data_IF_757299306749
#
_entry.id   IF_757299306749
#
_cell.length_a   1.000
_cell.length_b   1.000
_cell.length_c   1.000
_cell.angle_alpha   90.00
_cell.angle_beta   90.00
_cell.angle_gamma   90.00
#
_symmetry.space_group_name_H-M   'P 1'
#
loop_
_entity.id
_entity.type
_entity.pdbx_description
1 polymer ?
#
# COMPACT_ATOMS: atom_id res chain seq x y z
N UNK A 1 6.67 9.53 29.45
CA UNK A 1 5.45 10.03 28.74
C UNK A 1 5.00 9.14 28.52
N UNK A 2 3.92 8.40 29.49
CA UNK A 2 3.32 6.96 29.42
C UNK A 2 2.00 7.42 28.07
N UNK A 3 1.84 6.48 27.34
CA UNK A 3 1.17 6.31 25.88
C UNK A 3 -0.49 7.17 26.21
N UNK A 4 -1.02 7.18 26.86
CA UNK A 4 -1.94 7.79 26.98
C UNK A 4 -1.87 9.48 26.92
N UNK A 5 -0.76 9.76 28.02
CA UNK A 5 -0.92 11.59 28.12
C UNK A 5 0.03 11.69 26.94
N UNK A 6 0.58 11.36 25.99
CA UNK A 6 1.24 11.32 24.67
C UNK A 6 0.11 11.48 23.69
N UNK A 7 -0.96 10.99 23.74
CA UNK A 7 -2.45 10.61 22.60
C UNK A 7 -3.24 12.45 23.30
N UNK A 8 -3.18 12.53 24.26
CA UNK A 8 -4.01 13.55 25.11
C UNK A 8 -2.84 15.00 24.78
N UNK A 9 -1.90 15.01 25.01
CA UNK A 9 -0.57 16.50 25.12
C UNK A 9 -0.92 16.74 23.28
N UNK A 10 -1.35 15.83 22.56
CA UNK A 10 -1.16 15.56 20.82
C UNK A 10 -2.03 15.85 20.13
N UNK A 11 -2.98 15.65 20.71
CA UNK A 11 -4.38 15.16 20.35
C UNK A 11 -4.25 15.96 18.73
N UNK A 12 -4.55 16.54 18.57
CA UNK A 12 -4.48 17.74 17.41
C UNK A 12 -3.60 17.46 16.41
N UNK A 13 -2.74 17.25 16.44
CA UNK A 13 -1.52 16.86 15.05
C UNK A 13 -1.68 15.39 15.15
N UNK A 14 -2.19 14.43 15.91
CA UNK A 14 -2.43 12.79 15.77
C UNK A 14 -3.61 13.12 15.15
N UNK A 15 -4.89 13.50 15.56
CA UNK A 15 -5.82 13.52 14.99
C UNK A 15 -5.87 13.87 13.30
N UNK A 16 -5.12 14.93 12.96
CA UNK A 16 -4.72 15.31 11.74
C UNK A 16 -4.65 14.71 11.04
N UNK A 17 -3.08 13.70 11.31
CA UNK A 17 -2.87 13.04 10.86
C UNK A 17 -3.52 11.40 9.91
N UNK A 18 -4.70 10.91 11.41
CA UNK A 18 -5.32 9.78 11.09
C UNK A 18 -6.13 10.54 9.87
N UNK A 19 -6.92 11.86 10.17
CA UNK A 19 -8.03 12.17 9.07
C UNK A 19 -7.70 12.03 8.02
N UNK A 20 -6.40 12.23 7.52
CA UNK A 20 -5.74 12.40 6.46
C UNK A 20 -5.44 11.33 5.58
N UNK A 21 -4.90 10.27 6.73
CA UNK A 21 -4.78 8.87 5.92
C UNK A 21 -6.46 8.14 5.91
N UNK A 22 -7.23 8.06 6.90
CA UNK A 22 -8.22 7.80 6.69
C UNK A 22 -8.86 8.48 5.26
N UNK A 23 -9.03 9.54 5.02
CA UNK A 23 -9.99 10.13 3.95
C UNK A 23 -8.94 10.07 2.57
N UNK A 24 -7.37 9.33 2.62
CA UNK A 24 -6.79 8.36 1.36
C UNK A 24 -7.77 7.35 0.67
N UNK A 25 -8.42 6.99 2.10
CA UNK A 25 -9.18 5.49 1.60
C UNK A 25 -10.01 5.53 -0.11
N UNK A 26 -10.46 7.12 0.03
CA UNK A 26 -11.38 7.18 -0.91
C UNK A 26 -10.19 7.38 -2.49
N UNK A 27 -9.21 6.98 -2.67
CA UNK A 27 -8.27 6.91 -3.45
C UNK A 27 -7.69 5.35 -3.43
N UNK A 28 -7.83 4.60 -3.06
CA UNK A 28 -7.26 3.07 -2.81
C UNK A 28 -8.12 2.29 -3.70
N UNK A 29 -7.71 1.15 -3.75
CA UNK A 29 -8.18 0.41 -4.83
C UNK A 29 -9.15 -0.13 -4.39
N UNK A 30 -8.80 -0.89 -2.84
CA UNK A 30 -10.41 -1.10 -2.08
C UNK A 30 -11.65 -0.64 -2.56
N UNK A 31 -11.18 1.35 -2.34
CA UNK A 31 -12.59 1.56 -2.54
C UNK A 31 -13.31 1.56 -3.36
N UNK A 32 -11.91 2.19 -4.43
CA UNK A 32 -12.60 2.30 -5.59
C UNK A 32 -12.93 0.91 -6.74
N UNK A 33 -12.52 -0.25 -6.37
CA UNK A 33 -13.15 -1.54 -6.88
C UNK A 33 -14.11 -2.22 -6.58
N UNK A 34 -14.91 -1.39 -5.50
CA UNK A 34 -16.20 -1.77 -4.93
C UNK A 34 -17.07 -1.47 -5.78
N UNK A 35 -16.97 0.01 -6.58
CA UNK A 35 -18.04 0.47 -7.73
C UNK A 35 -18.03 -0.31 -9.32
N UNK A 36 -16.62 -1.28 -9.14
CA UNK A 36 -16.41 -1.68 -10.67
C UNK A 36 -17.65 -2.09 -11.39
N UNK A 37 -18.48 -3.36 -10.86
CA UNK A 37 -19.11 -3.81 -11.96
C UNK A 37 -20.85 -2.60 -12.07
N UNK A 38 -20.33 -1.79 -11.26
CA UNK A 38 -21.49 -0.58 -11.89
C UNK A 38 -20.61 0.11 -12.89
N UNK A 39 -19.64 0.69 -12.60
CA UNK A 39 -19.14 1.39 -13.54
C UNK A 39 -19.01 1.03 -14.83
N UNK A 40 -18.79 -0.45 -14.96
CA UNK A 40 -18.64 -1.66 -16.40
C UNK A 40 -19.65 -0.93 -16.81
N UNK A 41 -20.73 -1.79 -15.94
CA UNK A 41 -22.27 -1.94 -16.69
C UNK A 41 -22.56 -0.36 -17.09
N UNK A 42 -22.45 0.46 -16.46
CA UNK A 42 -22.90 2.17 -16.61
C UNK A 42 -22.19 2.42 -18.24
N UNK A 43 -21.02 2.20 -18.30
CA UNK A 43 -19.99 2.41 -19.98
C UNK A 43 -19.76 1.97 -20.64
N UNK A 44 -20.41 0.06 -20.44
CA UNK A 44 -20.52 -1.07 -21.64
C UNK A 44 -18.66 -1.28 -21.50
N UNK A 45 -18.11 -1.66 -20.20
CA UNK A 45 -16.86 -1.94 -20.32
C UNK A 45 -16.55 -3.28 -19.80
N UNK A 46 -15.27 -3.16 -20.91
CA UNK A 46 -14.81 -4.85 -20.43
C UNK A 46 -13.80 -5.09 -19.69
N UNK A 47 -13.70 -5.81 -19.26
CA UNK A 47 -12.78 -6.03 -17.82
C UNK A 47 -11.25 -5.53 -17.95
N UNK A 48 -10.56 -5.93 -19.50
CA UNK A 48 -9.98 -5.30 -19.69
C UNK A 48 -9.63 -3.60 -20.13
N UNK A 49 -10.89 -3.15 -20.50
CA UNK A 49 -10.90 -1.24 -20.63
C UNK A 49 -10.98 -0.78 -19.33
N UNK A 50 -11.65 -1.48 -18.06
CA UNK A 50 -11.37 -1.23 -16.62
C UNK A 50 -10.05 -1.31 -16.09
N UNK A 51 -9.53 -1.93 -16.71
CA UNK A 51 -8.33 -2.32 -16.21
C UNK A 51 -7.01 -1.35 -16.74
N UNK A 52 -7.12 -1.18 -17.88
CA UNK A 52 -6.39 -0.04 -18.56
C UNK A 52 -6.86 1.73 -18.31
N UNK A 53 -7.98 1.37 -17.95
CA UNK A 53 -8.60 3.04 -17.63
C UNK A 53 -7.21 3.05 -16.10
N UNK A 54 -7.72 1.72 -15.42
CA UNK A 54 -7.50 2.40 -14.20
C UNK A 54 -5.66 2.20 -14.04
N UNK A 55 -4.93 1.23 -15.46
CA UNK A 55 -3.21 1.21 -14.72
C UNK A 55 -3.35 2.63 -15.63
N UNK A 56 -3.73 3.38 -16.68
CA UNK A 56 -3.05 5.06 -16.92
C UNK A 56 -3.58 5.86 -16.24
N UNK A 57 -4.39 6.13 -15.42
CA UNK A 57 -4.33 6.78 -14.57
C UNK A 57 -3.77 6.71 -12.83
N UNK A 58 -3.35 5.46 -12.65
CA UNK A 58 -2.21 5.02 -11.81
C UNK A 58 -0.90 5.23 -12.25
N UNK A 59 -0.70 5.00 -13.11
CA UNK A 59 0.61 4.97 -13.76
C UNK A 59 0.98 6.95 -13.97
N UNK A 60 0.23 7.40 -14.54
CA UNK A 60 0.30 9.30 -14.55
C UNK A 60 0.54 9.76 -13.02
N UNK A 61 -0.95 9.21 -12.05
CA UNK A 61 -0.02 9.38 -10.60
C UNK A 61 1.03 9.32 -10.00
N UNK A 62 1.82 7.85 -10.24
CA UNK A 62 2.99 7.77 -9.68
C UNK A 62 4.29 8.52 -10.77
N UNK A 63 4.09 8.82 -11.97
CA UNK A 63 4.63 9.72 -12.49
C UNK A 63 4.62 11.16 -12.07
N UNK A 64 3.69 11.51 -11.60
CA UNK A 64 3.43 13.63 -11.01
C UNK A 64 3.81 13.24 -9.62
N UNK A 65 3.79 12.35 -8.72
CA UNK A 65 4.18 11.69 -7.50
C UNK A 65 5.50 11.51 -7.27
N UNK A 66 5.97 11.85 -8.24
CA UNK A 66 7.72 11.24 -7.90
C UNK A 66 8.39 13.58 -7.77
N UNK A 67 7.65 14.39 -8.35
CA UNK A 67 7.63 15.46 -8.20
C UNK A 67 7.29 16.27 -6.64
N UNK A 68 5.59 15.93 -7.14
CA UNK A 68 4.94 16.49 -6.28
C UNK A 68 4.42 15.94 -4.29
N UNK A 69 5.08 14.40 -4.37
CA UNK A 69 6.29 14.96 -3.24
C UNK A 69 7.24 15.57 -2.39
N UNK A 70 7.65 15.90 -3.04
CA UNK A 70 8.29 17.24 -2.59
C UNK A 70 7.90 18.30 -1.96
N UNK A 71 6.73 18.83 -2.17
CA UNK A 71 5.88 20.07 -1.76
C UNK A 71 5.82 19.78 -0.37
N UNK A 72 5.66 18.58 0.00
CA UNK A 72 5.42 18.14 1.53
C UNK A 72 6.23 19.02 2.16
N UNK A 73 7.93 19.45 1.68
CA UNK A 73 8.99 19.68 2.43
C UNK A 73 9.06 21.30 2.71
N UNK A 74 8.31 21.41 1.24
CA UNK A 74 8.41 23.12 1.25
C UNK A 74 7.18 23.56 1.80
N UNK A 75 5.80 23.15 1.26
CA UNK A 75 4.93 23.53 1.98
C UNK A 75 4.22 23.11 3.38
N UNK A 76 3.66 24.14 4.12
CA UNK A 76 2.72 23.84 5.53
C UNK A 76 1.93 23.01 5.21
N UNK A 77 2.03 21.86 5.85
CA UNK A 77 0.73 20.77 6.11
C UNK A 77 -0.14 20.92 5.89
N UNK A 78 -1.02 22.01 7.04
CA UNK A 78 -1.91 22.90 6.90
C UNK A 78 -2.67 23.07 5.27
N UNK A 79 -1.93 23.40 4.83
CA UNK A 79 -2.23 24.63 3.46
C UNK A 79 -2.37 23.17 2.57
N UNK A 80 -1.39 22.49 2.20
CA UNK A 80 -0.86 21.15 0.88
C UNK A 80 -1.99 20.40 1.78
N UNK A 81 -2.41 20.01 2.93
CA UNK A 81 -3.34 18.76 3.44
C UNK A 81 -4.70 19.42 2.98
N UNK A 82 -4.84 20.39 3.18
CA UNK A 82 -6.34 21.16 2.85
C UNK A 82 -6.50 21.44 1.21
N UNK A 83 -5.59 21.90 0.51
CA UNK A 83 -5.70 21.75 -0.47
C UNK A 83 -5.85 20.30 -1.73
N UNK A 84 -5.22 19.34 -0.96
CA UNK A 84 -5.35 18.33 -1.42
C UNK A 84 -6.75 17.20 -0.96
N UNK A 85 -7.25 17.90 0.27
CA UNK A 85 -8.48 17.44 0.14
C UNK A 85 -9.65 18.18 -0.65
N UNK A 86 -9.61 19.31 -0.68
CA UNK A 86 -10.51 19.79 -1.93
C UNK A 86 -10.10 18.82 -3.24
N UNK A 87 -9.32 18.70 -3.14
CA UNK A 87 -8.81 18.54 -4.83
C UNK A 87 -9.06 16.56 -4.67
N UNK A 88 -9.45 16.39 -3.76
CA UNK A 88 -10.14 14.83 -3.62
C UNK A 88 -11.55 14.92 -3.73
N UNK A 89 -12.24 15.65 -3.09
CA UNK A 89 -13.40 16.08 -3.02
C UNK A 89 -13.98 15.98 -4.26
N UNK A 90 -13.14 17.41 -5.22
CA UNK A 90 -13.46 17.45 -6.28
C UNK A 90 -13.54 16.37 -7.63
N UNK A 91 -12.49 15.80 -7.15
CA UNK A 91 -12.58 14.62 -8.21
C UNK A 91 -13.50 12.97 -7.64
N UNK A 92 -14.22 13.17 -5.97
CA UNK A 92 -14.82 12.24 -6.12
C UNK A 92 -16.11 12.46 -6.31
N UNK A 93 -16.42 14.31 -6.50
CA UNK A 93 -17.47 14.40 -7.51
C UNK A 93 -17.65 14.59 -8.43
N UNK A 94 -16.24 14.67 -9.46
CA UNK A 94 -16.01 14.50 -10.74
C UNK A 94 -16.43 12.90 -11.22
N UNK A 95 -16.18 11.83 -9.94
CA UNK A 95 -17.00 10.58 -10.40
C UNK A 95 -18.03 10.57 -10.44
N UNK A 96 -19.01 10.87 -9.54
CA UNK A 96 -20.37 11.04 -9.15
C UNK A 96 -21.08 11.50 -10.91
N UNK A 97 -20.36 12.73 -10.95
CA UNK A 97 -21.19 13.33 -12.19
C UNK A 97 -20.45 13.04 -13.75
N UNK A 98 -19.55 12.18 -14.14
CA UNK A 98 -19.14 11.59 -14.89
C UNK A 98 -20.14 11.30 -16.12
N UNK A 99 -19.93 11.63 -17.43
CA UNK A 99 -20.78 11.57 -18.40
C UNK A 99 -20.16 11.04 -19.88
N UNK A 100 -18.83 10.73 -19.47
CA UNK A 100 -17.82 10.10 -20.66
C UNK A 100 -16.96 9.16 -20.00
N UNK A 101 -16.81 7.96 -20.93
CA UNK A 101 -15.49 7.49 -20.82
C UNK A 101 -14.33 7.96 -20.52
N UNK A 102 -14.23 8.46 -21.62
CA UNK A 102 -12.88 9.13 -21.56
C UNK A 102 -12.47 9.50 -20.26
N UNK A 103 -13.30 10.86 -19.76
CA UNK A 103 -12.71 11.23 -18.49
C UNK A 103 -12.32 10.30 -17.41
N UNK A 104 -12.52 9.13 -17.42
CA UNK A 104 -12.40 7.95 -16.46
C UNK A 104 -10.91 8.16 -16.41
N UNK A 105 -9.80 7.74 -16.48
CA UNK A 105 -8.36 7.56 -16.72
C UNK A 105 -7.98 8.94 -16.02
N UNK A 106 -8.42 10.10 -16.14
CA UNK A 106 -8.45 11.51 -15.78
C UNK A 106 -8.29 11.28 -14.22
N UNK A 107 -9.73 11.02 -13.96
CA UNK A 107 -10.91 11.22 -12.86
C UNK A 107 -9.64 9.92 -11.56
N UNK A 108 -9.08 8.78 -12.26
CA UNK A 108 -9.05 7.78 -11.40
C UNK A 108 -7.35 8.43 -10.87
N UNK A 109 -6.68 8.74 -12.46
CA UNK A 109 -5.40 9.75 -11.87
C UNK A 109 -5.73 10.57 -10.28
N UNK A 110 -6.86 11.21 -10.53
CA UNK A 110 -6.85 12.57 -9.66
C UNK A 110 -7.11 11.53 -8.12
N UNK A 111 -7.75 10.74 -8.30
CA UNK A 111 -8.42 9.76 -6.79
C UNK A 111 -6.72 8.68 -6.41
N UNK A 112 -6.07 8.22 -7.51
CA UNK A 112 -4.82 7.93 -7.22
C UNK A 112 -4.30 9.20 -6.35
N UNK A 113 -3.94 10.31 -7.47
CA UNK A 113 -2.81 11.11 -7.11
C UNK A 113 -2.91 11.51 -5.86
N UNK A 114 -4.47 12.00 -4.85
CA UNK A 114 -4.29 13.10 -4.54
C UNK A 114 -4.94 11.83 -3.04
N UNK A 115 -5.75 10.83 -3.45
CA UNK A 115 -5.80 10.01 -2.38
C UNK A 115 -4.86 8.92 -1.69
N UNK A 116 -4.41 8.20 -2.89
CA UNK A 116 -3.61 7.27 -2.45
C UNK A 116 -1.94 7.93 -1.84
N UNK A 117 -1.72 9.08 -3.31
CA UNK A 117 -0.21 9.19 -2.95
C UNK A 117 -0.24 10.46 -2.16
N UNK A 118 -0.55 11.31 -2.14
CA UNK A 118 -0.60 12.76 -1.64
C UNK A 118 -0.98 12.40 -0.02
N UNK A 119 -2.13 12.16 0.01
CA UNK A 119 -2.42 12.29 1.59
C UNK A 119 -1.86 11.45 2.69
N UNK A 120 -1.65 9.81 2.36
CA UNK A 120 -0.58 9.28 3.18
C UNK A 120 0.80 9.41 3.46
N UNK A 121 1.19 10.22 2.31
CA UNK A 121 2.67 11.17 2.28
C UNK A 121 2.62 12.40 3.20
N UNK A 122 1.48 12.83 3.02
CA UNK A 122 1.88 14.26 3.93
C UNK A 122 1.47 13.93 5.38
N UNK A 123 0.58 13.02 5.53
CA UNK A 123 0.76 12.56 6.81
C UNK A 123 1.70 11.85 7.74
N UNK A 124 2.49 10.77 6.86
CA UNK A 124 3.29 10.12 7.50
C UNK A 124 4.85 10.92 7.70
N UNK A 125 4.96 11.73 6.59
CA UNK A 125 6.02 13.19 6.68
C UNK A 125 5.82 13.95 7.85
N UNK A 126 4.45 14.41 7.87
CA UNK A 126 4.55 15.50 9.57
C UNK A 126 4.23 14.21 10.53
N UNK A 127 3.77 13.56 10.37
CA UNK A 127 4.20 12.59 11.43
C UNK A 127 5.60 12.25 11.99
N UNK A 128 6.11 11.77 11.24
CA UNK A 128 7.41 12.07 11.17
C UNK A 128 8.95 12.85 11.97
N UNK A 129 7.86 14.22 11.11
CA UNK A 129 8.77 15.29 11.58
C UNK A 129 8.55 16.23 13.00
N UNK A 130 7.24 16.07 12.81
CA UNK A 130 6.85 16.48 14.20
C UNK A 130 6.89 15.57 15.44
N UNK A 131 7.01 14.24 15.19
CA UNK A 131 7.21 13.51 16.73
C UNK A 131 8.97 13.07 16.95
N UNK A 132 9.73 13.52 16.80
CA UNK A 132 11.30 12.87 16.33
C UNK A 132 11.46 11.64 17.66
N UNK A 133 10.96 11.78 18.96
CA UNK A 133 11.79 11.11 19.92
C UNK A 133 10.28 9.73 20.23
N UNK A 134 9.36 9.87 19.23
CA UNK A 134 7.96 8.77 19.09
C UNK A 134 7.26 8.98 17.95
N UNK A 135 8.41 8.84 16.94
CA UNK A 135 8.21 8.40 15.24
C UNK A 135 6.98 7.65 15.53
N UNK A 136 7.48 6.49 15.88
CA UNK A 136 6.96 5.23 15.70
C UNK A 136 5.27 5.11 16.46
N UNK A 137 5.37 5.81 17.34
CA UNK A 137 3.18 6.14 18.13
C UNK A 137 2.85 7.02 17.03
N UNK A 138 3.28 8.11 16.64
CA UNK A 138 2.67 9.00 15.91
C UNK A 138 2.08 8.43 14.29
N UNK A 139 3.00 7.38 13.55
CA UNK A 139 2.71 7.28 12.66
C UNK A 139 1.44 5.70 12.84
N UNK A 140 1.72 4.99 13.84
CA UNK A 140 0.90 3.95 14.17
C UNK A 140 -0.31 4.22 14.46
N UNK A 141 -0.56 5.55 15.31
CA UNK A 141 -2.01 6.39 15.59
C UNK A 141 -2.54 6.81 14.22
N UNK A 142 -1.49 7.63 13.21
CA UNK A 142 -2.02 8.05 12.06
C UNK A 142 -2.27 6.19 11.13
N UNK A 143 -1.71 5.70 10.91
CA UNK A 143 -2.28 4.52 10.36
C UNK A 143 -3.16 4.37 10.55
N UNK A 144 -3.74 3.69 11.74
CA UNK A 144 -5.23 3.71 12.19
C UNK A 144 -6.14 4.10 11.58
N UNK A 145 -5.91 5.32 10.92
CA UNK A 145 -7.12 6.22 9.91
C UNK A 145 -7.49 5.40 8.63
N UNK A 146 -5.87 5.03 8.09
CA UNK A 146 -6.31 4.52 6.60
C UNK A 146 -6.92 2.56 6.89
N UNK A 147 -6.28 2.01 7.94
CA UNK A 147 -6.74 0.91 8.57
C UNK A 147 -8.35 1.07 8.68
N UNK A 148 -8.82 1.67 9.68
CA UNK A 148 -9.92 1.86 9.62
C UNK A 148 -10.84 1.89 8.43
N UNK A 149 -10.61 2.86 7.23
CA UNK A 149 -10.81 3.04 6.11
C UNK A 149 -11.08 1.77 5.29
N UNK A 150 -10.19 0.80 5.20
CA UNK A 150 -9.39 -0.26 4.81
C UNK A 150 -11.10 -1.49 5.55
N UNK A 151 -11.09 -1.79 6.04
CA UNK A 151 -11.97 -2.59 6.84
C UNK A 151 -13.75 -2.01 6.79
N UNK A 152 -13.57 -0.48 6.86
CA UNK A 152 -15.02 -0.41 6.93
C UNK A 152 -15.69 0.25 5.91
N UNK A 153 -15.11 0.99 5.08
CA UNK A 153 -15.76 1.97 3.83
C UNK A 153 -16.02 0.86 3.24
N UNK A 154 -15.54 -0.16 2.42
CA UNK A 154 -16.00 -0.89 1.36
C UNK A 154 -17.00 -2.09 2.03
N UNK A 155 -17.45 -2.17 3.33
CA UNK A 155 -18.51 -2.83 4.22
C UNK A 155 -19.75 -1.71 3.88
N UNK A 156 -19.38 -0.52 4.58
CA UNK A 156 -20.40 0.46 4.60
C UNK A 156 -21.11 0.60 2.85
N UNK A 157 -20.54 0.93 2.13
CA UNK A 157 -20.74 1.65 0.81
C UNK A 157 -21.11 1.17 -0.04
N UNK A 158 -20.40 -0.99 -0.20
CA UNK A 158 -21.28 -2.04 -0.53
C UNK A 158 -22.73 -2.28 -0.12
N UNK A 159 -23.00 -2.02 1.18
CA UNK A 159 -24.47 -1.92 1.79
C UNK A 159 -24.93 -0.80 1.31
N UNK A 160 -24.91 0.53 1.47
CA UNK A 160 -25.72 1.42 0.92
C UNK A 160 -25.57 1.28 -0.89
N UNK A 161 -25.01 0.77 -1.67
CA UNK A 161 -25.35 0.44 -3.34
C UNK A 161 -26.54 -0.63 -3.16
N UNK A 162 -26.97 -1.34 -2.09
CA UNK A 162 -27.79 -1.84 -2.16
C UNK A 162 -29.58 -1.36 -2.52
N UNK A 163 -29.30 0.09 -1.74
CA UNK A 163 -30.85 1.06 -1.76
C UNK A 163 -30.08 2.40 -2.42
N UNK A 164 -28.89 2.65 -3.09
CA UNK A 164 -28.83 3.76 -3.40
C UNK A 164 -28.07 3.97 -4.56
N UNK A 165 -27.79 4.46 -5.86
CA UNK A 165 -27.51 4.36 -7.02
C UNK A 165 -25.93 4.91 -6.76
N UNK A 166 -25.26 4.29 -7.13
CA UNK A 166 -23.46 4.17 -6.92
C UNK A 166 -23.15 5.99 -7.09
N UNK A 167 -23.25 6.85 -7.89
CA UNK A 167 -23.17 8.40 -8.30
C UNK A 167 -23.75 8.79 -7.16
N UNK A 168 -24.80 8.48 -6.30
CA UNK A 168 -24.92 9.32 -4.99
C UNK A 168 -24.29 9.04 -4.04
N UNK A 169 -23.64 7.85 -3.92
CA UNK A 169 -22.32 7.58 -2.73
C UNK A 169 -21.22 7.95 -3.15
N UNK A 170 -20.44 8.26 -4.54
CA UNK A 170 -19.63 9.06 -4.48
C UNK A 170 -20.18 11.14 -4.23
N UNK A 171 -20.75 11.10 -4.56
CA UNK A 171 -21.56 12.54 -3.78
C UNK A 171 -20.99 12.42 -2.45
N UNK A 172 -21.80 11.42 -1.19
CA UNK A 172 -21.04 11.01 -0.13
C UNK A 172 -20.26 11.23 0.26
N UNK A 173 -19.30 10.56 -0.60
CA UNK A 173 -17.70 10.62 -0.17
C UNK A 173 -17.08 12.08 -0.49
N UNK A 174 -17.71 12.81 -1.82
CA UNK A 174 -16.79 14.13 -1.48
C UNK A 174 -17.53 15.06 -0.82
N UNK A 175 -18.66 14.91 -0.12
CA UNK A 175 -19.28 15.53 1.47
C UNK A 175 -18.33 15.52 2.15
N UNK A 176 -17.90 14.05 2.38
CA UNK A 176 -17.23 13.46 4.05
C UNK A 176 -15.91 14.19 3.55
N UNK A 177 -14.85 14.04 2.16
CA UNK A 177 -13.84 14.80 2.19
C UNK A 177 -13.63 16.10 2.18
N UNK A 178 -14.90 17.02 1.84
CA UNK A 178 -14.96 18.24 2.18
C UNK A 178 -15.22 19.09 3.55
N UNK A 179 -16.27 18.23 4.12
CA UNK A 179 -16.50 18.10 5.72
C UNK A 179 -15.04 18.01 6.37
N UNK A 180 -14.04 17.72 6.08
CA UNK A 180 -13.10 17.33 6.49
C UNK A 180 -12.01 18.65 6.83
N UNK A 181 -11.49 19.52 5.64
CA UNK A 181 -11.27 20.57 5.27
C UNK A 181 -11.24 21.64 6.91
N UNK A 182 -12.25 21.83 7.09
CA UNK A 182 -12.59 22.82 8.12
C UNK A 182 -11.95 22.46 9.17
N UNK A 183 -12.24 21.40 9.56
CA UNK A 183 -11.16 20.22 10.74
C UNK A 183 -9.85 20.10 10.35
N UNK A 184 -9.21 20.25 9.35
CA UNK A 184 -8.01 19.89 9.23
C UNK A 184 -7.37 21.53 9.50
N UNK A 185 -7.80 22.26 9.00
CA UNK A 185 -7.37 23.69 8.89
C UNK A 185 -7.53 24.20 10.16
N UNK A 186 -8.68 23.99 10.96
CA UNK A 186 -8.82 24.02 12.78
C UNK A 186 -7.35 23.40 13.22
N UNK A 187 -7.02 22.16 13.27
CA UNK A 187 -6.35 20.65 14.15
C UNK A 187 -4.89 21.40 14.23
N UNK A 188 -4.86 22.39 12.77
CA UNK A 188 -3.24 22.36 12.14
C UNK A 188 -3.10 23.88 12.31
N UNK A 189 -4.08 24.61 13.40
CA UNK A 189 -4.04 26.28 13.45
C UNK A 189 -2.34 26.39 13.94
N UNK A 190 -2.12 25.95 15.03
CA UNK A 190 -0.67 25.29 15.53
C UNK A 190 0.31 24.48 15.24
N UNK A 191 0.68 24.80 13.93
CA UNK A 191 1.45 23.48 13.35
C UNK A 191 2.54 23.37 13.54
N UNK A 192 3.15 22.57 14.34
CA UNK A 192 4.78 22.45 14.44
C UNK A 192 5.87 22.49 13.03
N UNK A 193 6.45 23.63 13.37
CA UNK A 193 7.40 24.00 12.40
C UNK A 193 8.67 22.79 12.30
N UNK A 194 9.03 22.24 10.97
CA UNK A 194 10.04 21.32 11.32
C UNK A 194 11.48 21.82 12.15
N UNK A 195 11.41 21.45 13.56
CA UNK A 195 12.66 21.40 13.97
C UNK A 195 13.79 20.37 13.96
N UNK A 196 14.74 20.46 13.88
CA UNK A 196 16.11 19.83 13.97
C UNK A 196 15.95 18.32 13.10
N UNK A 197 16.72 18.72 12.09
CA UNK A 197 17.41 17.67 11.53
C UNK A 197 17.65 16.52 12.92
N UNK A 198 17.79 15.55 13.15
CA UNK A 198 17.54 14.73 13.96
C UNK A 198 19.16 14.14 13.31
N UNK A 199 20.47 14.23 14.04
CA UNK A 199 21.80 13.36 13.47
C UNK A 199 21.18 12.29 13.46
N UNK A 200 20.87 11.33 12.22
CA UNK A 200 20.80 10.38 11.91
C UNK A 200 21.80 9.46 11.58
N UNK A 201 22.16 8.36 12.90
CA UNK A 201 23.12 7.26 13.35
C UNK A 201 23.43 6.76 11.08
N UNK A 202 24.46 6.88 10.79
CA UNK A 202 24.91 6.62 9.98
C UNK A 202 24.87 4.88 9.98
N UNK A 203 24.17 4.15 9.43
CA UNK A 203 24.42 2.46 9.62
C UNK A 203 24.81 2.37 8.17
N UNK A 204 25.79 1.76 7.91
CA UNK A 204 26.62 1.47 6.66
C UNK A 204 25.81 -0.41 5.93
N UNK A 205 25.92 -0.39 4.80
CA UNK A 205 25.14 -1.70 4.44
C UNK A 205 26.22 -2.58 4.22
N UNK A 206 26.30 -3.63 3.00
CA UNK A 206 26.75 -4.76 3.03
C UNK A 206 28.28 -3.89 2.51
N UNK A 207 29.35 -4.42 2.39
CA UNK A 207 30.78 -4.36 2.54
C UNK A 207 31.21 -3.20 3.34
N UNK A 208 30.49 -2.98 4.25
CA UNK A 208 30.61 -1.64 5.38
C UNK A 208 31.01 -0.12 4.28
N UNK A 209 29.81 -0.52 3.77
CA UNK A 209 29.84 1.38 2.66
C UNK A 209 28.20 1.42 2.61
N UNK A 210 27.81 3.34 2.33
CA UNK A 210 26.66 3.43 2.01
C UNK A 210 26.63 3.52 0.38
N UNK A 211 25.59 2.46 -0.11
CA UNK A 211 25.26 2.65 -1.14
C UNK A 211 24.18 3.65 -2.02
N UNK A 212 24.58 3.93 -3.07
CA UNK A 212 23.83 5.06 -3.82
C UNK A 212 23.34 3.97 -4.97
N UNK A 213 22.10 4.81 -5.21
CA UNK A 213 20.80 4.48 -6.13
C UNK A 213 21.27 3.63 -7.33
N UNK A 214 22.31 4.15 -7.78
CA UNK A 214 23.27 3.65 -8.98
C UNK A 214 23.75 2.18 -9.07
N UNK A 215 24.81 2.17 -7.90
CA UNK A 215 24.91 1.16 -7.42
C UNK A 215 23.88 0.26 -6.85
N UNK A 216 22.74 0.26 -6.20
CA UNK A 216 21.90 -0.86 -5.73
C UNK A 216 21.18 -1.59 -7.34
N UNK A 217 21.05 -0.51 -8.23
CA UNK A 217 20.30 -1.01 -9.09
C UNK A 217 21.64 -2.00 -9.91
N UNK A 218 22.66 -2.13 -9.68
CA UNK A 218 24.06 -2.82 -10.76
C UNK A 218 24.17 -3.85 -9.59
N UNK A 219 23.20 -3.84 -8.30
CA UNK A 219 24.18 -4.86 -7.38
C UNK A 219 23.15 -5.88 -8.07
N UNK A 220 23.84 -7.49 -7.74
CA UNK A 220 22.58 -8.59 -8.34
C UNK A 220 21.83 -8.82 -7.12
N UNK A 221 21.49 -8.80 -6.04
CA UNK A 221 20.80 -8.46 -4.79
C UNK A 221 19.63 -7.86 -5.24
N UNK A 222 19.60 -7.00 -5.67
CA UNK A 222 18.14 -6.26 -6.20
C UNK A 222 17.90 -6.75 -6.97
N UNK A 223 18.15 -7.48 -8.21
CA UNK A 223 17.32 -8.13 -8.83
C UNK A 223 16.47 -9.46 -8.45
N UNK A 224 17.58 -10.50 -7.64
CA UNK A 224 16.73 -11.22 -6.87
C UNK A 224 15.69 -11.07 -5.88
N UNK A 225 15.76 -10.11 -5.36
CA UNK A 225 14.61 -9.08 -4.22
C UNK A 225 13.58 -8.87 -5.44
N UNK A 226 14.16 -8.06 -6.63
CA UNK A 226 12.96 -7.44 -7.65
C UNK A 226 11.02 -7.88 -7.40
N UNK A 227 11.40 -9.57 -7.90
CA UNK A 227 9.84 -10.18 -7.52
C UNK A 227 9.54 -10.27 -6.46
N UNK A 228 10.05 -9.76 -5.34
CA UNK A 228 9.62 -9.80 -4.03
C UNK A 228 8.72 -8.46 -3.83
N UNK A 229 9.68 -7.24 -4.31
CA UNK A 229 9.29 -6.25 -4.38
C UNK A 229 7.74 -5.37 -4.99
N UNK A 230 7.46 -6.38 -6.32
CA UNK A 230 6.92 -6.22 -7.17
C UNK A 230 5.68 -6.76 -7.24
N UNK A 231 5.58 -8.07 -6.97
CA UNK A 231 4.77 -8.82 -6.59
C UNK A 231 3.57 -8.48 -5.60
N UNK A 232 3.59 -8.41 -4.06
CA UNK A 232 2.63 -8.10 -3.62
C UNK A 232 1.69 -6.57 -3.89
N UNK A 233 2.57 -5.55 -4.64
CA UNK A 233 1.60 -4.28 -5.26
C UNK A 233 1.28 -4.81 -6.34
N UNK A 234 1.42 -6.24 -7.27
CA UNK A 234 1.13 -6.09 -8.29
C UNK A 234 -0.43 -7.20 -8.12
N UNK A 235 0.06 -8.45 -7.32
CA UNK A 235 -1.13 -9.40 -7.11
C UNK A 235 -2.00 -8.79 -5.86
N UNK A 236 -1.44 -8.03 -5.17
CA UNK A 236 -2.95 -8.30 -3.86
C UNK A 236 -3.80 -6.82 -4.69
N UNK A 237 -3.38 -6.07 -5.32
CA UNK A 237 -4.21 -4.50 -6.02
C UNK A 237 -4.68 -5.33 -6.93
N UNK A 238 -4.45 -6.10 -8.02
CA UNK A 238 -5.55 -7.31 -8.69
C UNK A 238 -6.48 -8.07 -7.78
N UNK A 239 -5.93 -8.73 -7.29
CA UNK A 239 -7.24 -9.56 -5.88
C UNK A 239 -7.98 -8.64 -5.49
N UNK A 240 -8.06 -6.87 -5.03
CA UNK A 240 -9.02 -6.15 -4.78
C UNK A 240 -9.28 -5.50 -5.82
N UNK A 241 -9.02 -5.40 -7.06
CA UNK A 241 -9.53 -4.31 -8.17
C UNK A 241 -10.63 -5.53 -8.47
N UNK A 242 -10.29 -6.78 -8.92
CA UNK A 242 -10.79 -7.59 -9.40
C UNK A 242 -12.16 -8.34 -8.18
N UNK A 243 -12.14 -7.60 -7.47
CA UNK A 243 -13.28 -8.30 -6.01
C UNK A 243 -14.60 -8.47 -6.69
N UNK A 244 -14.90 -7.76 -6.97
CA UNK A 244 -16.46 -7.99 -7.34
C UNK A 244 -16.82 -8.99 -8.53
N UNK A 245 -15.72 -9.29 -9.60
CA UNK A 245 -16.03 -10.53 -10.73
C UNK A 245 -15.63 -11.60 -10.14
N UNK A 246 -14.54 -11.73 -8.60
CA UNK A 246 -14.18 -12.96 -8.24
C UNK A 246 -15.26 -13.55 -7.29
N UNK A 247 -15.95 -12.40 -6.51
CA UNK A 247 -17.13 -12.39 -5.60
C UNK A 247 -18.35 -13.18 -6.95
N UNK A 248 -18.66 -13.05 -8.06
CA UNK A 248 -19.64 -12.95 -8.84
C UNK A 248 -19.41 -15.10 -9.36
N UNK A 249 -18.13 -15.01 -9.90
CA UNK A 249 -17.94 -16.56 -10.22
C UNK A 249 -17.91 -17.28 -9.25
N UNK A 250 -17.74 -16.68 -8.13
CA UNK A 250 -18.13 -17.80 -6.91
C UNK A 250 -19.36 -18.28 -6.31
N UNK A 251 -20.39 -17.37 -6.86
CA UNK A 251 -21.72 -17.21 -6.88
C UNK A 251 -22.02 -16.41 -5.39
N UNK A 252 -21.01 -15.64 -5.00
CA UNK A 252 -21.44 -15.08 -3.29
C UNK A 252 -21.61 -13.52 -3.99
N UNK A 253 -22.14 -12.84 -3.12
CA UNK A 253 -23.11 -11.65 -3.02
C UNK A 253 -21.27 -10.78 -2.42
N UNK A 254 -21.29 -9.71 -3.42
CA UNK A 254 -20.15 -8.88 -3.46
C UNK A 254 -19.74 -8.26 -1.65
N UNK A 255 -21.17 -7.96 -1.12
CA UNK A 255 -21.66 -8.10 0.36
C UNK A 255 -20.66 -9.18 1.25
N UNK A 256 -20.56 -10.57 0.91
CA UNK A 256 -20.10 -11.35 2.07
C UNK A 256 -18.83 -11.67 1.77
N UNK A 257 -17.98 -11.01 0.63
CA UNK A 257 -16.75 -10.98 0.63
C UNK A 257 -16.57 -9.51 1.12
N UNK A 258 -16.62 -8.43 1.15
CA UNK A 258 -16.24 -7.23 1.66
C UNK A 258 -16.50 -6.85 3.00
N UNK A 259 -17.63 -8.37 3.60
CA UNK A 259 -17.45 -8.41 5.00
C UNK A 259 -15.93 -8.61 5.86
N UNK A 260 -15.67 -9.93 5.05
CA UNK A 260 -14.40 -10.19 6.06
C UNK A 260 -13.48 -9.27 6.07
N UNK A 261 -13.39 -7.97 5.43
CA UNK A 261 -12.42 -6.81 5.41
C UNK A 261 -11.78 -6.41 6.70
N UNK A 262 -12.54 -6.23 7.15
CA UNK A 262 -12.22 -6.34 8.98
C UNK A 262 -11.32 -7.47 9.65
N UNK A 263 -11.60 -8.15 9.08
CA UNK A 263 -11.01 -9.84 9.79
C UNK A 263 -9.51 -9.39 9.55
N UNK A 264 -9.65 -9.33 7.87
CA UNK A 264 -8.05 -8.93 6.68
C UNK A 264 -6.97 -7.86 7.28
N UNK A 265 -7.75 -6.61 7.75
CA UNK A 265 -7.09 -5.75 8.56
C UNK A 265 -6.98 -5.93 9.85
N UNK A 266 -7.47 -6.67 10.54
CA UNK A 266 -6.88 -6.97 12.28
C UNK A 266 -5.66 -7.90 11.99
N UNK A 267 -6.00 -8.42 11.13
CA UNK A 267 -4.71 -9.85 11.24
C UNK A 267 -3.17 -9.30 10.32
N UNK A 268 -3.95 -8.34 9.55
CA UNK A 268 -2.63 -7.57 9.00
C UNK A 268 -1.88 -6.54 10.40
N UNK A 269 -2.37 -5.79 10.77
CA UNK A 269 -1.88 -5.25 11.86
C UNK A 269 -1.18 -6.00 13.07
N UNK A 270 -2.03 -7.07 13.62
CA UNK A 270 -1.72 -7.67 14.39
C UNK A 270 0.38 -8.46 14.10
N UNK A 271 -0.13 -8.87 12.55
CA UNK A 271 1.33 -9.57 12.19
C UNK A 271 2.21 -8.07 11.41
N UNK A 272 2.17 -7.20 11.54
CA UNK A 272 2.92 -5.81 11.50
C UNK A 272 3.66 -5.89 12.71
N UNK A 273 2.93 -5.89 13.82
CA UNK A 273 3.56 -5.78 15.04
C UNK A 273 4.82 -7.19 15.20
N UNK A 274 3.73 -8.29 15.19
CA UNK A 274 4.79 -9.77 15.32
C UNK A 274 6.04 -9.85 14.35
N UNK A 275 5.71 -9.24 13.24
CA UNK A 275 7.22 -9.00 11.93
C UNK A 275 7.78 -8.00 13.17
N UNK A 276 7.71 -7.01 13.28
CA UNK A 276 8.17 -6.08 13.75
C UNK A 276 9.19 -7.09 15.12
N UNK A 277 8.82 -7.79 15.96
CA UNK A 277 9.32 -8.48 16.84
C UNK A 277 10.05 -9.79 16.75
N UNK A 278 9.49 -10.23 15.94
CA UNK A 278 10.38 -11.21 14.88
C UNK A 278 11.53 -10.76 14.42
N UNK A 279 11.67 -9.51 13.80
CA UNK A 279 12.45 -9.08 12.89
C UNK A 279 13.82 -8.42 14.41
N UNK A 280 13.67 -8.22 15.38
CA UNK A 280 14.61 -7.73 16.59
C UNK A 280 15.10 -8.62 17.46
N UNK A 281 13.63 -9.95 17.45
CA UNK A 281 14.41 -11.59 17.59
C UNK A 281 15.35 -12.24 17.14
N UNK A 282 15.01 -12.60 16.09
CA UNK A 282 16.09 -13.35 14.84
C UNK A 282 16.33 -13.27 13.71
N UNK A 283 16.44 -11.71 13.61
CA UNK A 283 17.25 -10.53 12.73
C UNK A 283 16.69 -10.86 11.12
N UNK A 284 17.42 -10.18 10.56
CA UNK A 284 16.49 -10.11 9.02
C UNK A 284 16.40 -11.15 8.63
N UNK A 285 17.78 -11.41 8.32
CA UNK A 285 18.25 -12.62 7.45
C UNK A 285 17.61 -13.87 7.08
N UNK A 286 17.14 -14.47 8.38
CA UNK A 286 16.49 -15.52 8.50
C UNK A 286 15.03 -14.92 8.57
N UNK A 287 13.97 -14.01 8.74
CA UNK A 287 12.78 -13.89 8.52
C UNK A 287 12.16 -13.30 6.92
N UNK A 288 13.13 -12.71 6.15
CA UNK A 288 12.88 -12.10 4.99
C UNK A 288 12.65 -12.79 3.75
N UNK A 289 13.36 -14.29 3.72
CA UNK A 289 13.11 -15.07 2.66
C UNK A 289 11.61 -15.73 3.10
N UNK A 290 10.87 -16.04 3.75
CA UNK A 290 9.87 -16.64 4.18
C UNK A 290 8.57 -16.03 4.38
N UNK A 291 8.53 -14.46 4.37
CA UNK A 291 7.29 -13.50 4.79
C UNK A 291 6.17 -13.76 3.49
N UNK A 292 6.29 -13.89 2.40
CA UNK A 292 6.00 -13.87 1.63
C UNK A 292 4.68 -15.50 1.57
N UNK A 293 5.55 -16.71 1.92
CA UNK A 293 5.04 -17.62 1.98
C UNK A 293 3.33 -17.92 2.64
N UNK A 294 2.91 -17.29 3.12
CA UNK A 294 1.69 -17.27 3.30
C UNK A 294 0.53 -16.62 1.92
N UNK A 295 1.26 -15.78 1.25
CA UNK A 295 0.84 -15.36 0.34
C UNK A 295 0.62 -16.42 -1.02
N UNK A 296 1.49 -17.05 -0.88
CA UNK A 296 1.51 -18.95 -1.32
C UNK A 296 0.09 -19.36 -1.41
N UNK A 297 0.03 -19.39 0.06
CA UNK A 297 -1.44 -20.43 0.44
C UNK A 297 -2.64 -19.76 0.30
N UNK A 298 -2.52 -18.33 0.27
CA UNK A 298 -3.43 -17.35 -0.19
C UNK A 298 -4.34 -17.46 -1.89
N UNK A 299 -3.26 -17.58 -2.32
CA UNK A 299 -3.53 -17.09 -3.69
C UNK A 299 -3.66 -18.76 -4.02
N UNK A 300 -3.07 -19.61 -3.90
CA UNK A 300 -3.36 -20.85 -4.01
C UNK A 300 -5.26 -21.53 -3.41
N UNK A 301 -4.94 -20.73 -2.10
CA UNK A 301 -6.81 -21.31 -1.27
C UNK A 301 -7.91 -20.72 -2.36
N UNK A 302 -7.57 -19.29 -3.10
CA UNK A 302 -8.15 -18.36 -3.73
C UNK A 302 -8.65 -19.23 -5.29
N UNK A 303 -8.11 -20.04 -5.47
CA UNK A 303 -8.38 -20.98 -6.71
C UNK A 303 -9.57 -22.27 -6.48
N UNK A 304 -8.95 -22.98 -5.44
CA UNK A 304 -9.67 -23.94 -4.83
C UNK A 304 -10.97 -23.19 -4.23
N UNK A 305 -11.18 -22.40 -3.49
CA UNK A 305 -12.04 -21.74 -2.23
C UNK A 305 -13.17 -22.22 -3.30
N UNK A 306 -14.76 -22.52 -2.42
CA UNK A 306 -15.96 -22.67 -3.16
C UNK A 306 -17.02 -22.04 -1.69
N UNK A 307 -16.31 -21.94 -0.94
CA UNK A 307 -16.85 -21.48 0.81
C UNK A 307 -16.35 -19.93 1.26
N UNK A 308 -17.04 -19.43 2.16
CA UNK A 308 -17.07 -17.98 3.02
C UNK A 308 -15.85 -18.50 3.92
N UNK A 309 -15.70 -19.39 4.74
CA UNK A 309 -15.04 -20.21 5.79
C UNK A 309 -13.68 -20.21 4.83
N UNK A 310 -13.39 -20.73 3.68
CA UNK A 310 -12.39 -21.31 2.82
C UNK A 310 -11.85 -19.58 2.36
N UNK A 311 -12.55 -18.64 2.00
CA UNK A 311 -12.44 -17.58 1.46
C UNK A 311 -11.79 -16.49 2.86
N UNK A 312 -12.09 -16.61 3.71
CA UNK A 312 -11.69 -16.03 5.46
C UNK A 312 -10.34 -16.54 5.30
N UNK A 313 -9.67 -17.29 5.41
CA UNK A 313 -8.33 -18.23 5.81
C UNK A 313 -7.75 -17.88 4.52
N UNK A 314 -8.10 -17.39 3.23
CA UNK A 314 -7.24 -17.02 2.57
C UNK A 314 -7.19 -15.68 2.58
N UNK A 315 -7.88 -14.49 2.95
CA UNK A 315 -7.50 -13.65 3.37
C UNK A 315 -7.01 -13.53 4.50
N UNK A 316 -7.10 -14.24 5.70
CA UNK A 316 -5.97 -14.37 6.65
C UNK A 316 -4.45 -14.30 6.57
N UNK A 317 -4.39 -15.61 5.59
CA UNK A 317 -3.21 -15.94 4.72
C UNK A 317 -2.24 -14.88 4.04
N UNK A 318 -3.10 -14.17 3.45
CA UNK A 318 -2.96 -12.90 2.80
C UNK A 318 -2.24 -11.71 3.58
N UNK A 319 -3.59 -11.38 4.61
CA UNK A 319 -2.81 -10.42 5.71
C UNK A 319 -2.10 -10.65 6.47
N UNK A 320 -1.35 -11.00 6.90
CA UNK A 320 -0.14 -12.49 7.41
C UNK A 320 1.04 -11.44 6.74
N UNK A 321 0.96 -11.71 4.98
CA UNK A 321 2.02 -11.38 4.67
C UNK A 321 1.78 -9.73 4.45
N UNK A 322 1.19 -8.78 4.26
CA UNK A 322 0.26 -8.19 3.86
C UNK A 322 1.03 -7.13 5.66
N UNK A 323 0.48 -7.75 6.76
CA UNK A 323 1.37 -6.73 7.78
C UNK A 323 2.60 -6.67 8.06
N UNK A 324 3.82 -8.20 7.12
CA UNK A 324 4.89 -8.62 6.94
C UNK A 324 5.52 -7.40 6.11
N UNK A 325 5.10 -7.29 5.17
CA UNK A 325 5.09 -6.16 3.89
C UNK A 325 5.03 -4.98 4.26
N UNK A 326 4.88 -4.24 5.41
CA UNK A 326 4.81 -2.84 5.70
C UNK A 326 5.93 -2.57 6.95
N UNK A 327 6.47 -3.39 7.25
CA UNK A 327 7.69 -3.69 8.14
C UNK A 327 9.39 -4.02 7.07
N UNK A 328 9.20 -5.22 7.24
CA UNK A 328 10.53 -6.16 6.39
C UNK A 328 11.36 -5.63 5.49
N UNK A 329 10.47 -5.01 4.26
CA UNK A 329 10.98 -4.25 3.16
C UNK A 329 11.98 -3.02 3.11
N UNK A 330 11.70 -2.31 4.27
CA UNK A 330 12.25 -0.95 5.21
C UNK A 330 13.34 -1.21 5.67
N UNK A 331 13.04 -1.97 6.12
CA UNK A 331 14.39 -3.06 7.09
C UNK A 331 15.48 -3.75 6.41
N UNK A 332 14.94 -4.21 4.96
CA UNK A 332 16.17 -4.79 4.24
C UNK A 332 17.14 -3.37 3.45
N UNK A 333 16.09 -2.36 2.71
CA UNK A 333 16.81 -1.59 2.46
C UNK A 333 17.85 -0.67 3.36
N UNK A 334 17.31 -0.27 4.49
CA UNK A 334 18.49 -0.05 5.66
C UNK A 334 19.74 -0.96 6.01
N UNK A 335 19.47 -2.19 6.42
CA UNK A 335 20.66 -3.05 6.59
C UNK A 335 21.67 -3.26 5.42
N UNK A 336 20.85 -3.94 4.29
CA UNK A 336 21.78 -4.30 3.19
C UNK A 336 22.55 -3.12 2.36
N UNK A 337 22.04 -1.97 2.68
CA UNK A 337 22.26 -1.08 2.00
C UNK A 337 22.64 0.32 2.18
N UNK A 338 22.21 -0.08 3.76
CA UNK A 338 22.92 1.92 4.71
C UNK A 338 21.56 2.66 4.54
N UNK A 339 21.98 3.69 5.55
CA UNK A 339 20.52 4.52 6.12
C UNK A 339 21.48 6.38 5.01
N UNK A 340 22.28 6.21 4.44
CA UNK A 340 22.88 7.53 3.83
C UNK A 340 22.32 8.11 2.79
N UNK A 341 21.65 7.16 2.14
CA UNK A 341 20.75 7.49 1.03
C UNK A 341 19.35 6.50 0.91
N UNK A 342 18.93 6.24 2.14
CA UNK A 342 17.88 5.20 2.19
C UNK A 342 16.64 5.73 1.79
N UNK A 343 16.99 7.29 1.76
CA UNK A 343 15.38 8.21 1.08
C UNK A 343 15.42 7.99 -0.66
N UNK A 344 16.96 7.86 -1.60
CA UNK A 344 16.71 7.70 -3.01
C UNK A 344 16.82 6.15 -2.88
N UNK A 345 16.70 5.20 -2.19
CA UNK A 345 16.41 4.08 -2.12
C UNK A 345 15.33 3.67 -1.88
N UNK A 346 14.26 4.28 -1.03
CA UNK A 346 13.08 3.54 -1.01
C UNK A 346 12.51 4.14 -2.05
N UNK A 347 12.23 5.76 -2.63
CA UNK A 347 11.97 5.96 -3.93
C UNK A 347 12.09 4.81 -5.00
N UNK A 348 13.22 4.18 -4.99
CA UNK A 348 13.41 3.44 -6.21
C UNK A 348 12.11 2.41 -5.83
N UNK A 349 12.30 1.81 -4.49
CA UNK A 349 11.30 0.67 -4.16
C UNK A 349 9.44 0.89 -4.37
N UNK A 350 9.66 1.98 -3.77
CA UNK A 350 8.05 2.75 -4.17
C UNK A 350 7.78 2.82 -5.73
N UNK A 351 8.42 3.10 -6.50
CA UNK A 351 8.34 3.03 -7.54
C UNK A 351 7.90 1.65 -8.46
N UNK A 352 8.78 1.09 -8.34
CA UNK A 352 8.49 -0.14 -8.62
C UNK A 352 7.46 -0.81 -8.26
N UNK A 353 6.68 -0.80 -6.79
CA UNK A 353 5.70 -1.26 -6.51
C UNK A 353 4.63 -0.19 -7.02
N UNK A 354 4.58 0.92 -7.30
CA UNK A 354 3.32 2.09 -8.11
C UNK A 354 3.55 1.21 -9.40
N UNK A 355 4.40 0.52 -9.94
CA UNK A 355 4.03 0.21 -10.87
C UNK A 355 3.44 -1.43 -11.22
N UNK A 356 3.52 -1.91 -10.18
CA UNK A 356 3.04 -3.37 -9.84
C UNK A 356 1.79 -3.03 -9.83
N UNK A 357 1.27 -1.75 -8.96
CA UNK A 357 0.27 -2.02 -9.06
C UNK A 357 -0.75 -1.32 -9.93
N UNK A 358 -0.31 -0.67 -10.88
CA UNK A 358 -0.89 -0.39 -12.12
C UNK A 358 -0.90 -1.33 -12.99
N UNK A 359 -0.18 -1.86 -13.21
CA UNK A 359 -0.26 -3.53 -14.21
C UNK A 359 -0.65 -4.02 -13.96
N UNK A 360 -1.25 -4.77 -12.69
CA UNK A 360 -1.62 -6.07 -11.78
C UNK A 360 -2.96 -5.79 -12.44
N UNK A 361 -3.74 -4.99 -12.44
CA UNK A 361 -5.24 -4.70 -12.51
C UNK A 361 -5.16 -4.62 -14.21
N UNK A 362 -4.55 -4.13 -14.82
CA UNK A 362 -4.38 -4.05 -16.36
C UNK A 362 -4.64 -5.31 -17.18
N UNK A 363 -3.40 -5.96 -16.60
CA UNK A 363 -3.13 -7.66 -17.22
C UNK A 363 -4.32 -8.29 -16.81
N UNK A 364 -4.73 -8.68 -15.53
CA UNK A 364 -5.89 -9.40 -15.12
C UNK A 364 -6.91 -9.39 -15.89
N UNK A 365 -7.48 -7.88 -16.07
CA UNK A 365 -8.20 -7.59 -17.13
C UNK A 365 -8.59 -8.06 -18.34
N UNK A 366 -7.30 -7.74 -18.94
CA UNK A 366 -7.52 -8.52 -19.94
C UNK A 366 -7.00 -9.86 -20.26
N UNK A 367 -6.45 -10.12 -19.55
CA UNK A 367 -6.66 -12.13 -19.06
C UNK A 367 -7.98 -12.67 -19.02
N UNK A 368 -8.80 -12.05 -18.40
CA UNK A 368 -10.34 -12.36 -18.46
C UNK A 368 -10.78 -12.19 -19.55
N UNK A 369 -10.97 -11.25 -20.45
CA UNK A 369 -10.98 -10.81 -21.60
C UNK A 369 -10.80 -11.94 -22.93
N UNK A 370 -9.73 -12.34 -22.59
CA UNK A 370 -8.98 -13.64 -23.55
C UNK A 370 -9.55 -14.70 -22.76
N UNK A 371 -10.34 -15.47 -21.69
CA UNK A 371 -10.97 -16.13 -21.29
C UNK A 371 -10.35 -16.87 -20.24
N UNK A 372 -8.83 -16.47 -19.87
CA UNK A 372 -8.29 -17.20 -19.02
C UNK A 372 -8.76 -16.40 -17.58
N UNK A 373 -9.66 -17.41 -16.89
CA UNK A 373 -10.52 -17.12 -15.70
C UNK A 373 -9.85 -16.45 -14.59
N UNK A 374 -9.81 -15.61 -13.68
CA UNK A 374 -9.33 -15.25 -12.82
C UNK A 374 -8.89 -16.28 -11.30
N UNK A 375 -9.28 -17.39 -11.42
CA UNK A 375 -9.17 -18.07 -10.31
C UNK A 375 -7.70 -18.68 -10.69
N UNK A 376 -7.47 -19.38 -11.85
CA UNK A 376 -6.01 -20.30 -12.73
C UNK A 376 -5.49 -18.44 -12.79
N UNK A 377 -5.32 -17.19 -12.60
CA UNK A 377 -4.44 -16.22 -12.48
C UNK A 377 -4.12 -16.59 -11.25
N UNK A 378 -5.08 -16.43 -9.84
CA UNK A 378 -4.68 -16.81 -8.54
C UNK A 378 -4.08 -17.92 -8.11
N UNK A 379 -3.96 -19.37 -9.15
CA UNK A 379 -3.33 -19.98 -8.78
C UNK A 379 -1.76 -19.97 -8.99
N UNK A 380 -1.64 -19.09 -10.52
CA UNK A 380 -0.47 -17.95 -10.90
C UNK A 380 0.36 -17.51 -9.84
N UNK A 381 -0.19 -16.67 -9.96
CA UNK A 381 0.37 -15.98 -8.20
C UNK A 381 0.73 -16.49 -6.90
N UNK A 382 -0.06 -17.47 -6.96
CA UNK A 382 0.51 -18.90 -5.75
C UNK A 382 1.54 -18.94 -6.24
N UNK A 383 2.14 -19.75 -7.43
CA UNK A 383 2.86 -20.18 -7.82
C UNK A 383 4.86 -19.47 -7.76
N UNK A 384 3.86 -17.43 -8.66
CA UNK A 384 4.45 -16.42 -8.81
C UNK A 384 5.61 -16.31 -7.01
N UNK A 385 4.49 -15.94 -5.70
CA UNK A 385 5.66 -16.29 -4.85
C UNK A 385 6.05 -17.28 -4.26
N UNK A 386 6.05 -18.41 -4.51
CA UNK A 386 6.33 -19.62 -4.27
C UNK A 386 8.12 -19.67 -4.89
N UNK A 387 8.14 -18.41 -6.17
CA UNK A 387 9.48 -18.46 -6.85
C UNK A 387 9.94 -17.35 -6.65
N UNK A 388 9.34 -16.16 -6.38
CA UNK A 388 9.87 -15.20 -5.39
C UNK A 388 10.72 -15.03 -4.38
N UNK A 389 9.42 -16.55 -3.17
CA UNK A 389 10.40 -16.92 -2.12
C UNK A 389 11.94 -17.37 -2.39
N UNK A 390 11.70 -18.52 -2.97
CA UNK A 390 13.04 -19.04 -3.65
C UNK A 390 14.11 -17.81 -4.24
N UNK A 391 14.11 -17.08 -4.99
CA UNK A 391 14.41 -16.04 -5.01
C UNK A 391 15.42 -15.67 -3.68
N UNK A 392 14.32 -14.62 -3.05
CA UNK A 392 14.76 -14.25 -1.84
C UNK A 392 16.10 -14.93 -1.30
N UNK A 393 15.41 -16.31 -0.42
CA UNK A 393 16.27 -17.16 -0.16
C UNK A 393 17.73 -17.45 -0.54
N UNK A 394 17.38 -17.75 -1.91
CA UNK A 394 18.93 -17.68 -2.79
C UNK A 394 19.76 -16.43 -2.77
N UNK A 395 19.33 -15.01 -2.85
CA UNK A 395 19.79 -14.00 -2.50
C UNK A 395 20.62 -13.45 -1.09
N UNK A 396 19.42 -13.78 0.09
CA UNK A 396 20.16 -13.74 1.51
C UNK A 396 20.81 -14.69 1.78
N UNK A 397 20.76 -15.76 0.93
CA UNK A 397 21.88 -16.75 1.39
C UNK A 397 23.44 -16.55 0.89
N UNK A 398 23.13 -16.01 -0.29
CA UNK A 398 24.72 -15.33 -0.87
C UNK A 398 25.04 -13.95 -0.31
N UNK A 399 24.35 -12.77 0.00
CA UNK A 399 24.47 -11.77 0.26
C UNK A 399 24.39 -11.51 1.86
N UNK A 400 24.29 -12.65 2.62
CA UNK A 400 24.14 -12.17 4.07
C UNK A 400 25.34 -11.13 4.57
N UNK A 401 25.06 -10.35 5.48
CA UNK A 401 25.82 -9.38 5.85
C UNK A 401 27.25 -10.36 6.49
N UNK A 402 26.80 -10.86 7.60
CA UNK A 402 27.25 -12.17 8.40
C UNK A 402 28.59 -12.85 7.74
N UNK A 403 28.13 -13.25 6.67
CA UNK A 403 28.95 -14.52 5.36
C UNK A 403 30.15 -13.48 4.63
N UNK A 404 29.84 -12.35 4.32
CA UNK A 404 30.41 -11.22 3.65
C UNK A 404 31.74 -11.21 4.41
N UNK A 405 31.25 -10.93 5.74
CA UNK A 405 32.38 -10.54 7.27
C UNK A 405 33.41 -11.87 7.25
N UNK A 406 32.66 -12.93 7.41
CA UNK A 406 32.87 -14.06 7.16
C UNK A 406 34.06 -14.55 6.30
N UNK A 407 33.87 -13.95 5.05
CA UNK A 407 34.17 -14.10 3.61
C UNK A 407 35.54 -13.41 3.85
N UNK A 408 35.70 -12.71 4.14
CA UNK A 408 36.24 -11.23 3.97
C UNK A 408 37.46 -11.27 5.59
N UNK A 409 36.77 -12.15 6.49
CA UNK A 409 38.10 -12.71 7.62
C UNK A 409 38.79 -13.82 7.12
N UNK A 410 38.14 -14.48 6.48
CA UNK A 410 38.96 -16.01 6.13
C UNK A 410 38.88 -16.34 4.83
N UNK A 411 39.62 -15.85 4.01
CA UNK A 411 39.86 -15.48 2.26
C UNK A 411 40.26 -17.38 2.05
N UNK A 412 40.71 -17.85 2.53
CA UNK A 412 41.14 -19.08 2.42
C UNK A 412 40.66 -20.34 2.25
N UNK A 413 39.66 -20.61 2.94
CA UNK A 413 38.95 -21.63 3.51
C UNK A 413 37.31 -21.96 2.19
N UNK A 414 37.67 -21.36 1.12
CA UNK A 414 36.98 -21.15 -0.01
C UNK A 414 37.15 -21.70 -1.20
N UNK A 415 38.48 -21.92 -1.31
CA UNK A 415 39.39 -22.91 -2.53
C UNK A 415 38.62 -24.27 -2.67
#
# INVERSE_FOLDING_TARGET
MGYFEFIRSNIAWLLAGFILALNSSFGQTFFISIFAGKIQSYFSLSHGDWGSIYMIGTLASATVMVWAGATSDIFRTRSIGVLVLVGLSLSTLLMALNPAVWMLPIIIFLLRFLGQGMLPHISSVSMSRWFIAQRGKALAISNTGYALGEAFLPVVFTILMLTYHWQHLWVVASLFCFLMVPLIWVLLQNERTPQSIAEEVIVFGLLGKSWSRKEVIAHPLFWLMLPAIIGPSACVTSFFFQQVYFAEIKGWTHLQLVALFPIYTIVAIVFNLISGWALDKFGLDRILPFYQIPMVFAFILFYFVSTQIGLAVGLCFLAISAGANSTLPTAFWAEYYGTQFLGTIKALGTAIMVLGSAIGPGMTGFLIDWGFGIEKQYFIFGLYFLFSTLLMYVGVKIYSPDKIVEKIAHPLSAA
#
